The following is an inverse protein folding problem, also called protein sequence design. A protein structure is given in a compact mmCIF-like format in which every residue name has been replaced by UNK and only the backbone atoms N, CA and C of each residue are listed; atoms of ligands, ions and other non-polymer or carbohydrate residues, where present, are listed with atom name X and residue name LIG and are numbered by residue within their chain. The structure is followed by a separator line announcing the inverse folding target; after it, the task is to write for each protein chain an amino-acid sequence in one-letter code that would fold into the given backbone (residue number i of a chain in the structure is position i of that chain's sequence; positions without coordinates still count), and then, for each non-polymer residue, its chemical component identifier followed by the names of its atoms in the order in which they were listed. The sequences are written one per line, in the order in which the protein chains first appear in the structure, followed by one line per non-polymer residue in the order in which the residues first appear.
data_IF_465987756854
#
_entry.id   IF_465987756854
#
_cell.length_a   1.000
_cell.length_b   1.000
_cell.length_c   1.000
_cell.angle_alpha   90.00
_cell.angle_beta   90.00
_cell.angle_gamma   90.00
#
_symmetry.space_group_name_H-M   'P 1'
#
loop_
_entity.id
_entity.type
_entity.pdbx_description
1 polymer ?
#
# COMPACT_ATOMS: atom_id res chain seq x y z
N UNK A 1 23.61 -1.88 -0.32
CA UNK A 1 22.01 -1.67 0.33
C UNK A 1 22.26 -1.97 1.79
N UNK A 2 22.73 -0.77 2.46
CA UNK A 2 22.71 -0.34 3.97
C UNK A 2 21.03 -0.07 4.47
N UNK A 3 20.84 -0.56 5.46
CA UNK A 3 19.49 -0.57 6.73
C UNK A 3 18.39 -1.20 5.65
N UNK A 4 18.17 -2.37 5.20
CA UNK A 4 16.96 -3.14 4.90
C UNK A 4 16.37 -3.60 6.10
N UNK A 5 15.20 -3.14 5.93
CA UNK A 5 14.49 -3.63 6.90
C UNK A 5 13.37 -4.58 6.62
N UNK A 6 13.33 -5.70 6.70
CA UNK A 6 11.63 -7.01 7.08
C UNK A 6 10.88 -6.53 7.58
N UNK A 7 9.74 -6.46 7.60
CA UNK A 7 8.65 -6.65 8.49
C UNK A 7 7.56 -8.36 8.04
N UNK A 8 6.64 -8.45 8.80
CA UNK A 8 5.22 -9.24 8.31
C UNK A 8 4.45 -8.83 7.67
N UNK A 9 3.82 -8.99 6.79
CA UNK A 9 2.46 -8.44 6.30
C UNK A 9 1.75 -7.29 8.07
N UNK A 10 2.11 -7.90 9.14
CA UNK A 10 1.33 -7.67 10.10
C UNK A 10 1.20 -5.39 10.41
N UNK A 11 2.95 -5.76 9.90
CA UNK A 11 3.52 -4.29 10.01
C UNK A 11 2.69 -3.29 8.98
N UNK A 12 2.13 -3.64 7.80
CA UNK A 12 0.99 -2.65 6.78
C UNK A 12 -0.95 -3.01 7.22
N UNK A 13 -0.35 -3.44 8.17
CA UNK A 13 -2.22 -3.46 8.63
C UNK A 13 -2.50 -2.08 9.61
N UNK A 14 -3.87 -1.79 9.04
CA UNK A 14 -4.83 -0.74 10.20
C UNK A 14 -4.53 -1.53 11.28
N UNK A 15 -4.42 -0.58 12.51
CA UNK A 15 -4.58 -1.13 13.81
C UNK A 15 -4.59 -0.03 15.03
N UNK A 16 -5.11 0.91 14.34
CA UNK A 16 -6.28 1.85 15.77
C UNK A 16 -7.85 1.65 14.56
N UNK A 17 -8.69 0.96 15.84
CA UNK A 17 -10.06 1.33 15.44
C UNK A 17 -10.31 2.50 15.64
N UNK A 18 -10.85 3.40 14.67
CA UNK A 18 -11.28 4.44 14.56
C UNK A 18 -13.28 4.20 13.81
N UNK A 19 -13.89 4.98 15.14
CA UNK A 19 -15.37 4.88 14.58
C UNK A 19 -16.04 5.73 13.86
N UNK A 20 -16.77 5.21 12.75
CA UNK A 20 -16.79 5.69 11.69
C UNK A 20 -15.90 5.91 10.62
N UNK A 21 -15.93 4.86 9.55
CA UNK A 21 -15.75 4.72 8.31
C UNK A 21 -16.25 5.33 7.38
N UNK A 22 -15.98 6.47 6.66
CA UNK A 22 -16.58 7.54 5.68
C UNK A 22 -17.51 6.54 5.06
N UNK A 23 -18.41 6.65 4.26
CA UNK A 23 -19.05 6.20 3.38
C UNK A 23 -18.52 6.03 2.17
N UNK A 24 -18.57 5.35 1.15
CA UNK A 24 -18.10 5.84 -0.15
C UNK A 24 -19.47 6.21 -1.08
N UNK A 25 -19.44 7.10 -1.94
CA UNK A 25 -20.41 7.70 -2.12
C UNK A 25 -19.83 8.42 -3.42
N UNK A 26 -20.52 8.20 -4.63
CA UNK A 26 -20.06 8.59 -6.38
C UNK A 26 -21.11 9.83 -6.53
N UNK A 27 -21.79 10.56 -5.50
CA UNK A 27 -22.68 11.63 -5.45
C UNK A 27 -21.46 12.94 -6.22
N UNK A 28 -22.65 13.45 -7.07
CA UNK A 28 -21.81 14.47 -7.92
C UNK A 28 -21.99 15.72 -6.78
N UNK A 29 -20.53 16.25 -6.27
CA UNK A 29 -20.77 17.63 -5.97
C UNK A 29 -20.46 17.35 -4.04
N UNK A 30 -20.56 16.22 -3.66
CA UNK A 30 -20.19 15.73 -2.63
C UNK A 30 -18.27 15.28 -2.28
N UNK A 31 -17.98 16.58 -1.12
CA UNK A 31 -16.73 16.35 -0.46
C UNK A 31 -17.12 15.35 0.73
N UNK A 32 -16.05 14.90 0.79
CA UNK A 32 -15.79 14.18 1.82
C UNK A 32 -14.56 14.49 2.48
N UNK A 33 -14.47 14.71 3.73
CA UNK A 33 -13.23 14.29 4.79
C UNK A 33 -12.93 13.16 4.84
N UNK A 34 -11.70 12.11 4.39
CA UNK A 34 -11.29 10.61 4.68
C UNK A 34 -10.26 11.01 5.48
N UNK A 35 -9.63 12.32 6.04
CA UNK A 35 -9.10 11.94 7.11
C UNK A 35 -8.53 10.72 8.23
N UNK A 36 -9.81 10.48 8.52
CA UNK A 36 -10.10 9.65 9.44
C UNK A 36 -9.31 8.01 8.72
N UNK A 37 -9.32 7.80 7.28
CA UNK A 37 -8.45 6.60 6.76
C UNK A 37 -6.83 6.77 7.34
N UNK A 38 -6.28 7.74 7.29
CA UNK A 38 -4.54 8.30 7.50
C UNK A 38 -4.37 7.43 9.71
N UNK A 39 -5.81 8.50 10.02
CA UNK A 39 -5.70 8.11 11.58
C UNK A 39 -6.21 6.44 12.13
N UNK A 40 -6.12 5.69 10.92
CA UNK A 40 -6.19 3.99 11.26
C UNK A 40 -4.95 3.07 11.58
N UNK A 41 -3.75 4.08 11.12
CA UNK A 41 -2.27 3.71 10.77
C UNK A 41 -1.58 4.06 12.20
N UNK A 42 -1.04 3.47 13.17
CA UNK A 42 -0.30 3.80 14.63
C UNK A 42 0.42 5.13 14.52
N UNK A 43 1.37 4.71 13.39
CA UNK A 43 2.36 6.07 13.09
C UNK A 43 2.26 7.44 12.10
N UNK A 44 0.69 6.94 11.23
CA UNK A 44 0.83 7.98 10.80
C UNK A 44 0.08 9.08 11.33
N UNK A 45 -0.01 10.27 10.19
CA UNK A 45 -1.27 11.97 10.93
C UNK A 45 -1.65 12.26 10.00
N UNK A 46 -2.52 13.09 9.81
CA UNK A 46 -2.79 14.01 8.85
C UNK A 46 -1.92 15.59 9.54
N UNK A 47 -0.73 16.24 8.53
CA UNK A 47 -0.19 17.16 8.65
C UNK A 47 -1.27 18.34 9.33
N UNK A 48 -0.64 19.00 10.39
CA UNK A 48 -1.26 20.31 11.03
C UNK A 48 -1.60 21.38 9.52
N UNK A 49 -2.86 21.61 9.59
CA UNK A 49 -3.73 22.67 8.41
C UNK A 49 -4.11 21.75 7.39
N UNK A 50 -3.61 20.16 6.64
CA UNK A 50 -4.07 19.81 5.93
C UNK A 50 -5.11 18.72 6.42
N UNK A 51 -5.74 18.28 5.12
CA UNK A 51 -6.83 17.51 5.29
C UNK A 51 -7.03 16.69 4.19
N UNK A 52 -7.27 15.22 4.37
CA UNK A 52 -7.73 14.83 3.13
C UNK A 52 -9.44 14.33 2.86
N UNK A 53 -9.56 14.70 1.34
CA UNK A 53 -10.94 14.96 0.77
C UNK A 53 -11.30 13.71 -0.13
N UNK A 54 -12.58 13.19 -0.53
CA UNK A 54 -12.78 12.03 -1.48
C UNK A 54 -13.79 13.53 -2.32
N UNK A 55 -13.51 13.61 -3.54
CA UNK A 55 -14.34 15.33 -4.65
C UNK A 55 -14.78 14.13 -5.67
N UNK A 56 -15.91 13.60 -6.26
CA UNK A 56 -15.72 13.09 -7.59
C UNK A 56 -15.28 11.70 -7.71
N UNK A 57 -14.39 11.19 -6.97
CA UNK A 57 -13.92 9.91 -6.95
C UNK A 57 -12.95 9.76 -7.26
N UNK A 58 -11.75 11.54 -6.65
CA UNK A 58 -10.40 12.12 -6.65
C UNK A 58 -10.46 12.10 -5.74
N UNK A 59 -9.14 11.57 -4.94
CA UNK A 59 -8.92 12.03 -3.16
C UNK A 59 -7.68 12.96 -3.75
N UNK A 60 -7.86 14.16 -3.16
CA UNK A 60 -7.33 15.18 -2.92
C UNK A 60 -6.22 15.47 -1.23
N UNK A 61 -5.11 16.05 -1.49
CA UNK A 61 -4.74 16.75 0.13
C UNK A 61 -5.04 17.95 -0.31
N UNK A 62 -5.74 19.04 0.72
CA UNK A 62 -5.84 19.99 1.37
C UNK A 62 -5.36 20.80 1.91
N UNK A 63 -5.26 21.83 1.86
CA UNK A 63 -4.94 23.52 3.15
C UNK A 63 -4.89 24.81 2.61
N UNK A 64 -5.20 25.41 3.70
CA UNK A 64 -6.12 26.72 3.54
C UNK A 64 -4.84 27.61 2.54
N UNK A 65 -3.33 27.35 2.97
CA UNK A 65 -2.53 27.86 1.89
C UNK A 65 -2.11 27.62 0.94
N UNK A 66 -2.60 26.78 0.42
CA UNK A 66 -1.95 25.70 -1.02
C UNK A 66 -2.64 25.72 -1.96
N UNK A 67 -4.36 25.44 -1.46
CA UNK A 67 -5.67 25.18 -2.02
C UNK A 67 -5.49 23.35 -1.66
N UNK A 68 -6.56 22.93 -2.97
CA UNK A 68 -6.31 21.69 -3.80
C UNK A 68 -4.84 20.67 -4.40
N UNK A 69 -4.47 19.93 -3.75
CA UNK A 69 -3.41 19.36 -4.00
C UNK A 69 -3.88 17.55 -4.53
N UNK A 70 -3.41 17.20 -5.70
CA UNK A 70 -4.29 16.08 -6.51
C UNK A 70 -3.34 14.61 -5.81
N UNK A 71 -2.28 15.18 -5.56
CA UNK A 71 -1.43 14.27 -4.40
C UNK A 71 -2.32 14.06 -2.92
N UNK A 72 -2.82 13.19 -2.55
CA UNK A 72 -3.71 13.08 -1.01
C UNK A 72 -2.14 12.50 -0.05
N UNK A 73 -1.37 12.23 -0.84
CA UNK A 73 0.04 11.65 0.64
C UNK A 73 0.57 13.02 1.29
N UNK A 74 0.65 14.15 -0.34
CA UNK A 74 1.01 15.50 0.25
C UNK A 74 0.73 15.47 1.71
N UNK A 75 -0.50 15.51 2.48
CA UNK A 75 -1.18 15.58 3.85
C UNK A 75 -0.48 14.69 5.17
N UNK A 76 -0.15 13.65 4.19
CA UNK A 76 0.20 12.69 5.14
C UNK A 76 1.36 12.87 6.32
N UNK A 77 1.53 12.72 7.44
CA UNK A 77 2.85 12.64 8.15
C UNK A 77 2.66 11.51 8.90
N UNK A 78 4.10 11.40 9.68
CA UNK A 78 4.31 10.37 10.32
C UNK A 78 6.29 10.82 10.89
N UNK A 79 6.61 9.53 11.87
CA UNK A 79 7.66 9.69 12.57
C UNK A 79 9.01 9.60 11.64
N UNK A 80 9.16 9.23 10.60
CA UNK A 80 10.08 8.86 9.58
C UNK A 80 10.74 7.60 9.84
N UNK A 81 10.22 6.59 10.54
CA UNK A 81 10.38 5.48 10.70
C UNK A 81 10.15 4.29 9.57
N UNK A 82 11.13 3.24 9.76
CA UNK A 82 10.53 2.18 8.53
C UNK A 82 9.17 1.64 8.96
N UNK A 83 8.95 1.35 10.19
CA UNK A 83 7.31 1.35 9.89
C UNK A 83 6.37 2.33 9.72
N UNK A 84 6.71 3.32 9.95
CA UNK A 84 5.77 4.67 9.21
C UNK A 84 5.84 4.76 7.88
N UNK A 85 7.13 4.19 7.23
CA UNK A 85 6.98 4.19 5.76
C UNK A 85 6.28 2.64 4.92
N UNK A 86 6.15 1.82 5.82
CA UNK A 86 5.00 0.62 5.52
C UNK A 86 3.65 1.09 5.44
N UNK A 87 3.65 1.46 6.72
CA UNK A 87 2.16 1.87 6.66
C UNK A 87 1.51 3.10 6.00
N UNK A 88 2.55 3.05 5.65
CA UNK A 88 2.12 4.85 4.45
C UNK A 88 2.07 4.09 3.68
N UNK A 89 2.55 3.42 2.49
CA UNK A 89 2.15 2.56 1.80
C UNK A 89 1.20 2.09 1.75
N UNK A 90 0.52 1.05 2.66
CA UNK A 90 -0.83 0.39 2.84
C UNK A 90 -1.71 2.16 2.95
N UNK A 91 -1.40 2.73 3.27
CA UNK A 91 -2.91 3.91 3.75
C UNK A 91 -2.80 4.73 2.05
N UNK A 92 -1.63 4.72 1.32
CA UNK A 92 -1.72 5.16 -0.50
C UNK A 92 -3.20 4.12 -0.76
N UNK A 93 -2.58 2.43 -0.70
CA UNK A 93 -4.05 1.65 -1.25
C UNK A 93 -5.50 1.90 -0.72
N UNK A 94 -4.99 2.40 0.73
CA UNK A 94 -6.79 2.38 1.40
C UNK A 94 -7.30 3.97 1.04
N UNK A 95 -6.06 4.59 0.62
CA UNK A 95 -6.63 6.28 0.12
C UNK A 95 -7.15 6.04 -1.80
N UNK A 96 -6.61 4.98 -2.03
CA UNK A 96 -7.14 4.75 -3.53
C UNK A 96 -8.10 4.09 -3.39
N UNK A 97 -8.54 3.40 -2.59
CA UNK A 97 -10.29 2.46 -2.64
C UNK A 97 -11.21 3.74 -2.33
N UNK A 98 -11.03 4.78 -1.91
CA UNK A 98 -11.37 5.95 -2.56
C UNK A 98 -11.62 6.99 -3.60
N UNK A 99 -11.14 6.46 -4.34
CA UNK A 99 -10.72 6.85 -5.88
C UNK A 99 -11.97 5.95 -6.85
N UNK A 100 -11.94 6.69 -8.36
CA UNK A 100 -13.31 5.21 -9.11
C UNK A 100 -11.99 4.28 -9.58
N UNK A 101 -10.79 4.34 -9.72
CA UNK A 101 -10.47 3.34 -10.12
C UNK A 101 -10.13 2.06 -8.65
N UNK A 102 -10.00 2.51 -7.01
CA UNK A 102 -10.53 2.13 -6.46
C UNK A 102 -8.40 1.26 -6.59
N UNK A 103 -8.12 0.47 -5.30
CA UNK A 103 -6.84 0.06 -5.18
C UNK A 103 -6.71 -1.36 -5.84
N UNK A 104 -5.15 -1.70 -6.09
CA UNK A 104 -4.86 -2.77 -6.93
C UNK A 104 -4.32 -3.94 -5.53
N UNK A 105 -4.27 -3.68 -4.74
CA UNK A 105 -3.99 -4.07 -3.10
C UNK A 105 -4.94 -4.12 -2.04
N UNK A 106 -4.90 -5.05 -1.56
CA UNK A 106 -5.68 -5.61 -0.11
C UNK A 106 -4.64 -5.72 0.87
N UNK A 107 -4.99 -5.46 1.87
CA UNK A 107 -3.77 -5.47 3.27
C UNK A 107 -3.64 -7.50 3.22
N UNK A 108 -5.12 -7.91 3.12
CA UNK A 108 -5.05 -9.08 3.21
C UNK A 108 -4.53 -10.15 1.88
N UNK A 109 -4.07 -9.19 1.36
CA UNK A 109 -3.45 -10.35 0.04
C UNK A 109 -1.77 -9.99 0.24
N UNK A 110 -1.39 -9.04 0.93
CA UNK A 110 -0.20 -8.62 0.80
C UNK A 110 0.13 -10.04 2.08
N UNK A 111 1.81 -10.46 0.67
CA UNK A 111 2.08 -11.70 1.36
C UNK A 111 3.31 -11.38 2.12
N UNK A 112 3.61 -12.65 3.69
CA UNK A 112 4.73 -12.68 4.31
C UNK A 112 4.89 -14.47 4.12
N UNK A 113 6.19 -14.37 4.91
CA UNK A 113 6.80 -16.13 4.65
C UNK A 113 5.94 -16.92 5.22
N UNK A 114 5.02 -16.27 5.67
CA UNK A 114 4.27 -17.61 6.85
C UNK A 114 2.86 -17.53 6.83
N UNK A 115 2.64 -16.21 5.50
CA UNK A 115 1.25 -16.85 4.86
C UNK A 115 1.74 -17.86 3.79
N UNK A 116 2.84 -17.39 2.53
CA UNK A 116 3.33 -18.43 1.78
C UNK A 116 2.98 -20.15 2.53
N UNK A 117 3.77 -20.12 3.53
CA UNK A 117 3.89 -21.20 3.97
C UNK A 117 2.24 -21.90 4.79
N UNK A 118 1.28 -21.17 4.81
CA UNK A 118 0.02 -21.78 5.31
C UNK A 118 -0.51 -21.84 3.58
N UNK A 119 -0.42 -21.25 3.11
CA UNK A 119 -0.70 -21.70 1.51
C UNK A 119 -0.50 -22.95 1.07
N UNK A 120 0.98 -22.86 0.82
CA UNK A 120 1.65 -24.17 0.52
C UNK A 120 1.00 -25.68 1.30
N UNK A 121 0.65 -25.51 2.68
CA UNK A 121 -0.02 -26.72 3.68
C UNK A 121 -1.08 -26.82 3.06
N UNK A 122 -1.70 -26.21 2.67
CA UNK A 122 -3.31 -25.97 2.07
C UNK A 122 -3.59 -25.93 0.87
N UNK A 123 -1.97 -26.35 0.06
CA UNK A 123 -1.83 -26.77 -1.61
C UNK A 123 -2.55 -25.36 -2.46
N UNK A 124 -3.11 -24.10 -1.50
CA UNK A 124 -3.18 -23.07 -2.29
C UNK A 124 -2.07 -22.28 -2.77
N UNK A 125 -1.06 -22.99 -3.09
CA UNK A 125 0.34 -22.32 -3.38
C UNK A 125 0.29 -22.66 -4.46
N UNK A 126 0.46 -22.16 -5.56
CA UNK A 126 0.84 -22.43 -7.20
C UNK A 126 1.73 -22.34 -7.78
N UNK A 127 3.13 -21.35 -7.17
CA UNK A 127 4.42 -21.22 -7.87
C UNK A 127 5.81 -21.85 -7.13
N UNK A 128 5.45 -23.07 -6.80
CA UNK A 128 6.28 -23.90 -6.00
C UNK A 128 7.34 -22.90 -5.24
N UNK A 129 8.56 -23.73 -5.08
CA UNK A 129 9.32 -23.07 -3.84
C UNK A 129 9.75 -22.09 -4.28
N UNK A 130 9.74 -21.10 -3.21
CA UNK A 130 9.34 -19.81 -3.27
C UNK A 130 11.37 -19.47 -2.40
N UNK A 131 12.50 -18.97 -3.12
CA UNK A 131 13.65 -18.98 -3.03
C UNK A 131 14.36 -17.74 -2.41
N UNK A 132 13.50 -16.34 -2.04
CA UNK A 132 13.66 -15.25 -1.37
C UNK A 132 12.55 -14.61 -0.80
N UNK A 133 12.17 -14.34 0.41
CA UNK A 133 11.54 -14.06 1.34
C UNK A 133 10.41 -12.63 0.17
N UNK A 134 9.64 -13.02 0.67
CA UNK A 134 8.53 -12.20 0.05
C UNK A 134 7.40 -10.98 1.16
N UNK A 135 7.99 -11.11 2.42
CA UNK A 135 7.88 -10.22 3.40
C UNK A 135 8.36 -8.86 2.36
N UNK A 136 7.39 -7.87 3.43
CA UNK A 136 7.60 -6.49 3.24
C UNK A 136 8.68 -5.89 3.65
N UNK A 137 8.85 -4.92 2.77
CA UNK A 137 10.74 -4.53 2.81
C UNK A 137 10.58 -3.04 2.76
N UNK A 138 11.80 -2.49 3.65
CA UNK A 138 11.86 -1.37 3.64
C UNK A 138 13.31 -1.51 3.25
N UNK A 139 13.92 -0.11 2.61
CA UNK A 139 15.09 0.69 2.28
C UNK A 139 15.22 2.00 2.16
N UNK A 140 16.39 2.52 2.30
CA UNK A 140 16.72 3.56 1.28
C UNK A 140 17.30 3.47 -0.16
N UNK A 141 17.17 4.11 -0.99
CA UNK A 141 17.56 3.97 -2.25
C UNK A 141 18.65 4.59 -2.35
N UNK A 142 19.78 4.83 -3.35
CA UNK A 142 21.06 5.48 -3.33
C UNK A 142 21.07 6.96 -3.45
N UNK A 143 19.97 7.51 -3.51
CA UNK A 143 19.57 8.84 -3.29
C UNK A 143 18.77 9.27 -1.90
N UNK A 144 19.14 7.86 -0.84
CA UNK A 144 18.18 8.54 -0.33
C UNK A 144 16.81 8.62 0.24
N UNK A 145 16.25 8.05 -0.83
CA UNK A 145 14.60 8.25 -0.71
C UNK A 145 14.57 7.19 0.16
N UNK A 146 13.45 7.05 0.83
CA UNK A 146 12.67 5.96 1.62
C UNK A 146 11.52 5.08 0.60
N UNK A 147 12.36 3.71 0.63
CA UNK A 147 11.49 2.81 -0.27
C UNK A 147 10.90 1.57 0.22
N UNK A 148 9.44 1.57 -0.07
CA UNK A 148 9.15 0.28 0.36
C UNK A 148 8.31 -0.58 -0.46
N UNK A 149 8.81 -2.39 -0.40
CA UNK A 149 8.35 -3.05 -1.22
C UNK A 149 7.37 -3.87 -0.94
N UNK A 150 6.29 -4.08 -1.28
CA UNK A 150 5.16 -5.04 -0.66
C UNK A 150 4.87 -5.87 -2.12
N UNK A 151 4.60 -7.93 -1.58
CA UNK A 151 4.27 -8.46 -2.48
C UNK A 151 2.81 -8.94 -2.27
N UNK A 152 1.78 -8.67 -3.14
CA UNK A 152 0.41 -9.57 -3.13
C UNK A 152 -0.01 -10.11 -4.00
N UNK A 153 -0.59 -11.42 -3.32
CA UNK A 153 -1.22 -12.88 -3.99
C UNK A 153 -2.64 -12.16 -4.15
N UNK A 154 -3.20 -12.65 -5.40
CA UNK A 154 -4.10 -12.47 -6.21
C UNK A 154 -4.33 -14.06 -6.71
N UNK A 155 -5.76 -14.29 -6.51
CA UNK A 155 -6.13 -15.79 -7.64
C UNK A 155 -7.23 -15.03 -8.64
N UNK A 156 -7.53 -14.14 -8.42
CA UNK A 156 -9.07 -13.88 -9.36
C UNK A 156 -8.64 -14.24 -10.79
N UNK A 157 -8.90 -15.29 -11.49
CA UNK A 157 -8.37 -15.59 -13.14
C UNK A 157 -7.83 -16.10 -13.20
N UNK A 158 -6.44 -15.53 -12.74
CA UNK A 158 -4.88 -15.89 -12.74
C UNK A 158 -3.96 -15.67 -11.87
N UNK A 159 -3.86 -16.65 -11.56
CA UNK A 159 -2.87 -16.77 -10.20
C UNK A 159 -1.67 -15.95 -10.33
N UNK A 160 -1.54 -15.19 -9.75
CA UNK A 160 -0.71 -13.43 -9.87
C UNK A 160 -0.04 -13.67 -8.60
N UNK A 161 0.99 -13.01 -8.43
CA UNK A 161 1.70 -12.36 -7.70
C UNK A 161 2.09 -10.42 -7.98
N UNK A 162 1.94 -9.98 -7.25
CA UNK A 162 2.37 -8.56 -7.60
C UNK A 162 3.18 -7.86 -6.76
N UNK A 163 4.22 -6.98 -7.57
CA UNK A 163 4.81 -6.37 -6.74
C UNK A 163 4.84 -4.99 -6.97
N UNK A 164 4.43 -4.76 -5.83
CA UNK A 164 4.21 -3.06 -5.62
C UNK A 164 5.29 -1.96 -4.69
N UNK A 165 6.27 -0.92 -5.42
CA UNK A 165 7.45 -0.30 -5.05
C UNK A 165 6.52 0.97 -5.00
N UNK A 166 7.15 1.69 -3.80
CA UNK A 166 6.38 2.92 -3.47
C UNK A 166 8.26 3.82 -2.71
N UNK A 167 8.27 4.60 -3.69
CA UNK A 167 9.25 5.40 -3.33
C UNK A 167 8.68 6.86 -3.08
N UNK A 168 9.08 6.99 -1.66
CA UNK A 168 8.44 7.98 -1.18
C UNK A 168 9.97 9.64 -1.03
N UNK A 169 9.10 10.33 -1.31
CA UNK A 169 10.12 12.13 -0.72
C UNK A 169 11.50 11.55 -0.04
N UNK A 170 12.22 12.39 -0.09
CA UNK A 170 13.33 12.17 1.05
C UNK A 170 12.90 13.08 2.43
N UNK A 171 11.76 13.77 2.07
CA UNK A 171 11.57 14.61 2.91
C UNK A 171 9.92 14.66 3.23
N UNK A 172 9.41 13.29 3.17
CA UNK A 172 7.88 13.98 3.05
C UNK A 172 7.64 12.25 2.90
N UNK A 173 5.70 12.30 2.70
CA UNK A 173 5.16 10.93 2.41
C UNK A 173 4.73 11.39 1.14
N UNK A 174 4.66 12.03 0.22
CA UNK A 174 4.42 12.01 -0.94
C UNK A 174 5.33 11.00 -1.74
N UNK A 175 5.02 10.35 -2.65
CA UNK A 175 5.48 9.05 -3.20
C UNK A 175 5.32 8.78 -4.56
N UNK A 176 5.92 8.00 -5.48
CA UNK A 176 5.47 7.59 -6.54
C UNK A 176 5.21 5.80 -6.36
N UNK A 177 4.47 5.74 -6.90
CA UNK A 177 4.14 4.27 -6.64
C UNK A 177 4.35 3.34 -8.48
N UNK A 178 5.00 2.25 -8.14
CA UNK A 178 4.86 1.44 -9.54
C UNK A 178 4.66 0.11 -8.96
N UNK A 179 3.83 -0.73 -9.89
CA UNK A 179 3.50 -1.86 -10.15
C UNK A 179 3.59 -2.89 -10.84
N UNK A 180 3.95 -4.27 -10.93
CA UNK A 180 4.40 -4.72 -11.97
C UNK A 180 3.69 -5.79 -11.26
N UNK A 181 3.60 -7.45 -12.57
CA UNK A 181 3.57 -8.37 -12.19
C UNK A 181 4.72 -9.14 -11.92
N UNK A 182 5.17 -10.02 -10.79
CA UNK A 182 6.56 -10.46 -10.35
C UNK A 182 6.52 -11.85 -10.77
N UNK A 183 5.21 -13.08 -10.56
CA UNK A 183 5.10 -14.36 -10.85
C UNK A 183 3.66 -14.32 -11.99
N UNK A 184 3.36 -15.05 -12.21
CA UNK A 184 2.38 -15.48 -13.06
C UNK A 184 2.14 -17.22 -13.11
N UNK A 185 0.89 -17.64 -12.91
CA UNK A 185 0.74 -18.93 -12.96
C UNK A 185 -0.98 -19.71 -13.87
N UNK A 186 -0.76 -19.75 -14.68
CA UNK A 186 -2.10 -19.93 -15.76
C UNK A 186 -2.29 -21.75 -15.00
N UNK A 187 -3.47 -21.82 -14.88
CA UNK A 187 -4.45 -23.12 -14.69
C UNK A 187 -3.94 -24.18 -15.55
N UNK A 188 -2.66 -24.80 -16.02
CA UNK A 188 -2.32 -26.01 -17.04
C UNK A 188 -0.83 -25.56 -16.93
N UNK A 189 0.13 -24.69 -17.06
CA UNK A 189 1.29 -24.28 -16.56
C UNK A 189 1.62 -25.52 -15.38
N UNK A 190 2.88 -26.46 -15.98
CA UNK A 190 4.14 -26.95 -15.44
C UNK A 190 4.37 -26.34 -14.67
N UNK A 191 5.21 -25.14 -14.63
CA UNK A 191 5.95 -24.21 -13.95
C UNK A 191 5.56 -22.40 -14.13
N UNK A 192 5.80 -22.17 -13.07
CA UNK A 192 5.44 -20.47 -13.04
C UNK A 192 6.38 -19.65 -13.67
N UNK A 193 5.91 -18.46 -14.04
CA UNK A 193 6.78 -17.15 -14.79
C UNK A 193 7.18 -16.53 -13.93
N UNK A 194 8.35 -16.13 -13.58
CA UNK A 194 8.83 -14.97 -13.00
C UNK A 194 9.23 -13.65 -13.95
N UNK A 195 9.38 -12.72 -13.60
CA UNK A 195 9.22 -11.75 -14.16
C UNK A 195 10.51 -10.69 -13.34
N UNK A 196 11.89 -10.05 -13.67
CA UNK A 196 12.71 -9.31 -13.54
C UNK A 196 12.64 -8.44 -13.22
#
# INVERSE_FOLDING_TARGET
MRGKVLFTRGAAKKNVVVKGLPEYRHESGAVRDISVLVQQYSQLIVKGGWQVISQQGVVYARTADRGLKQDAMEAVGGDGSPLSYVQAASCYHHLSDYTKKGSCLSEASILDDSLVRNLDLFKEWSFGQVHRSLNPVFFYDSLLHPVVILFSHHKEGIETIQKSIHRFERQGYALKFQQRNWAVQNRGDEFPKYYN
#
